data_IF_057038345184
#
_entry.id   IF_057038345184
#
_cell.length_a   1.000
_cell.length_b   1.000
_cell.length_c   1.000
_cell.angle_alpha   90.00
_cell.angle_beta   90.00
_cell.angle_gamma   90.00
#
_symmetry.space_group_name_H-M   'P 1'
#
loop_
_entity.id
_entity.type
_entity.pdbx_description
1 polymer ?
#
# COMPACT_ATOMS: atom_id res chain seq x y z
N UNK A 1 -27.87 38.04 -14.04
CA UNK A 1 -26.28 37.95 -14.42
C UNK A 1 -26.43 35.98 -14.32
N UNK A 2 -26.56 35.80 -15.14
CA UNK A 2 -26.10 34.19 -15.72
C UNK A 2 -24.19 34.46 -15.27
N UNK A 3 -24.46 33.10 -14.04
CA UNK A 3 -22.86 32.91 -13.84
C UNK A 3 -22.21 32.50 -15.32
N UNK A 4 -21.96 32.64 -16.67
CA UNK A 4 -21.21 32.29 -17.38
C UNK A 4 -20.06 31.43 -16.47
N UNK A 5 -20.50 29.92 -16.54
CA UNK A 5 -19.84 29.07 -16.05
C UNK A 5 -18.99 28.31 -16.68
N UNK A 6 -18.08 29.11 -17.27
CA UNK A 6 -16.61 28.30 -17.69
C UNK A 6 -15.73 27.20 -16.53
N UNK A 7 -16.98 26.39 -16.70
CA UNK A 7 -15.90 25.09 -16.67
C UNK A 7 -15.32 24.51 -17.52
N UNK A 8 -14.29 24.50 -17.04
CA UNK A 8 -12.62 24.27 -18.11
C UNK A 8 -13.04 22.54 -18.28
N UNK A 9 -13.48 22.48 -19.15
CA UNK A 9 -13.63 21.08 -20.02
C UNK A 9 -12.51 19.99 -19.92
N UNK A 10 -12.43 19.23 -18.70
CA UNK A 10 -11.38 18.25 -18.79
C UNK A 10 -11.58 17.36 -19.57
N UNK A 11 -12.29 17.24 -20.10
CA UNK A 11 -12.23 15.49 -20.82
C UNK A 11 -11.47 15.26 -21.93
N UNK A 12 -10.99 16.77 -22.84
CA UNK A 12 -10.94 17.14 -23.90
C UNK A 12 -8.94 17.22 -24.04
N UNK A 13 -8.91 16.73 -22.22
CA UNK A 13 -7.32 16.95 -22.04
C UNK A 13 -6.61 15.67 -22.64
N UNK A 14 -5.18 15.52 -22.76
CA UNK A 14 -4.96 14.03 -22.80
C UNK A 14 -4.10 13.72 -22.07
N UNK A 15 -4.62 12.94 -20.93
CA UNK A 15 -4.31 12.20 -19.86
C UNK A 15 -2.52 11.42 -19.65
N UNK A 16 -1.95 11.28 -21.03
CA UNK A 16 -1.32 10.71 -20.54
C UNK A 16 0.77 10.81 -20.52
N UNK A 17 0.38 12.56 -20.90
CA UNK A 17 1.60 13.52 -20.36
C UNK A 17 1.26 13.95 -18.82
N UNK A 18 0.05 13.82 -18.59
CA UNK A 18 -0.52 14.58 -17.05
C UNK A 18 0.19 13.73 -16.10
N UNK A 19 -0.20 12.27 -16.94
CA UNK A 19 0.12 10.91 -15.76
C UNK A 19 1.72 11.07 -15.63
N UNK A 20 2.13 11.12 -16.91
CA UNK A 20 3.93 10.90 -17.09
C UNK A 20 4.55 12.12 -16.27
N UNK A 21 3.90 12.78 -16.07
CA UNK A 21 4.71 14.32 -15.47
C UNK A 21 4.16 14.02 -13.86
N UNK A 22 3.11 13.56 -13.67
CA UNK A 22 2.35 12.88 -12.22
C UNK A 22 3.37 12.14 -11.50
N UNK A 23 3.40 11.13 -11.98
CA UNK A 23 4.35 10.02 -11.64
C UNK A 23 5.75 10.57 -11.73
N UNK A 24 6.45 11.17 -12.46
CA UNK A 24 7.56 12.04 -12.50
C UNK A 24 7.88 12.40 -10.70
N UNK A 25 6.88 13.26 -10.54
CA UNK A 25 6.95 14.48 -9.41
C UNK A 25 7.02 13.50 -8.27
N UNK A 26 5.64 12.83 -8.14
CA UNK A 26 5.63 11.89 -7.51
C UNK A 26 7.12 11.21 -6.75
N UNK A 27 7.48 10.39 -7.90
CA UNK A 27 8.58 9.33 -7.72
C UNK A 27 9.87 10.15 -7.34
N UNK A 28 10.01 11.64 -7.82
CA UNK A 28 11.40 12.22 -7.00
C UNK A 28 10.99 12.98 -5.85
N UNK A 29 9.75 13.12 -5.76
CA UNK A 29 9.40 13.56 -3.84
C UNK A 29 9.91 12.04 -2.90
N UNK A 30 9.18 10.86 -3.22
CA UNK A 30 9.93 9.59 -2.59
C UNK A 30 10.78 9.40 -2.40
N UNK A 31 12.14 10.18 -3.28
CA UNK A 31 13.50 10.05 -3.02
C UNK A 31 14.27 11.22 -2.60
N UNK A 32 13.57 12.51 -2.37
CA UNK A 32 13.97 13.53 -2.33
C UNK A 32 14.24 13.77 -0.55
N UNK A 33 15.52 14.14 0.02
CA UNK A 33 15.73 14.12 1.54
C UNK A 33 15.28 16.01 1.89
N UNK A 34 15.52 16.43 0.61
CA UNK A 34 15.08 18.45 1.04
C UNK A 34 13.39 18.03 0.97
N UNK A 35 13.00 18.73 2.34
CA UNK A 35 12.16 18.61 2.98
C UNK A 35 10.99 19.50 1.69
N UNK A 36 11.70 20.60 1.47
CA UNK A 36 11.26 21.76 0.93
C UNK A 36 10.79 21.47 -0.44
N UNK A 37 12.03 21.31 -0.97
CA UNK A 37 11.65 20.45 -2.49
C UNK A 37 10.59 19.44 -2.63
N UNK A 38 10.85 18.52 -1.58
CA UNK A 38 9.48 17.17 -1.43
C UNK A 38 8.29 17.60 -1.50
N UNK A 39 8.07 18.46 -0.55
CA UNK A 39 6.88 19.20 -0.08
C UNK A 39 6.48 20.14 -2.08
N UNK A 40 7.09 20.62 -2.23
CA UNK A 40 6.96 21.64 -3.79
C UNK A 40 6.51 20.49 -4.72
N UNK A 41 7.40 19.45 -4.71
CA UNK A 41 6.83 18.16 -5.75
C UNK A 41 5.54 17.57 -5.41
N UNK A 42 5.33 17.18 -4.24
CA UNK A 42 4.22 16.40 -3.70
C UNK A 42 3.06 17.84 -4.36
N UNK A 43 3.05 19.05 -4.28
CA UNK A 43 1.77 19.77 -4.41
C UNK A 43 1.55 19.68 -5.84
N UNK A 44 2.82 19.59 -6.58
CA UNK A 44 2.57 19.49 -8.21
C UNK A 44 2.48 17.84 -8.73
N UNK A 45 2.39 17.22 -8.17
CA UNK A 45 1.87 15.95 -8.12
C UNK A 45 0.78 15.61 -8.19
N UNK A 46 -0.08 16.29 -6.90
CA UNK A 46 -1.58 16.07 -6.88
C UNK A 46 -2.59 17.07 -7.33
N UNK A 47 -1.97 18.10 -7.62
CA UNK A 47 -2.70 19.12 -8.73
C UNK A 47 -2.66 18.11 -10.12
N UNK A 48 -1.65 17.47 -10.46
CA UNK A 48 -1.85 16.68 -11.96
C UNK A 48 -2.68 15.37 -12.11
N UNK A 49 -2.72 15.04 -10.76
CA UNK A 49 -3.51 13.87 -10.29
C UNK A 49 -4.97 14.29 -9.62
N UNK A 50 -4.96 15.12 -9.42
CA UNK A 50 -6.30 15.57 -9.34
C UNK A 50 -7.22 16.01 -10.87
N UNK A 51 -6.35 16.69 -11.79
CA UNK A 51 -6.58 16.75 -12.89
C UNK A 51 -7.02 15.88 -13.58
N UNK A 52 -6.18 14.35 -13.36
CA UNK A 52 -6.23 13.05 -14.06
C UNK A 52 -8.04 12.25 -13.53
N UNK A 53 -7.93 12.67 -12.29
CA UNK A 53 -9.18 12.55 -11.71
C UNK A 53 -10.77 13.33 -12.12
N UNK A 54 -10.28 14.01 -12.94
CA UNK A 54 -11.64 14.86 -13.44
C UNK A 54 -11.76 14.73 -15.04
N UNK A 55 -10.45 14.36 -16.13
CA UNK A 55 -10.12 13.65 -17.24
C UNK A 55 -11.09 12.57 -17.06
N UNK A 56 -10.49 11.05 -15.93
CA UNK A 56 -11.37 9.91 -15.81
C UNK A 56 -12.31 10.15 -14.23
N UNK A 57 -13.30 10.40 -13.91
CA UNK A 57 -13.64 10.26 -12.61
C UNK A 57 -13.72 8.45 -12.57
N UNK A 58 -13.58 7.93 -13.15
CA UNK A 58 -13.71 6.21 -13.00
C UNK A 58 -12.02 5.89 -12.95
N UNK A 59 -11.40 6.39 -13.43
CA UNK A 59 -9.66 5.95 -13.06
C UNK A 59 -9.33 5.25 -11.51
N UNK A 60 -8.85 4.17 -11.10
CA UNK A 60 -9.08 4.46 -10.00
C UNK A 60 -7.41 5.04 -9.18
N UNK A 61 -6.12 4.88 -10.27
CA UNK A 61 -4.71 5.46 -10.09
C UNK A 61 -4.79 6.83 -9.20
N UNK A 62 -5.16 8.31 -9.91
CA UNK A 62 -5.50 9.02 -9.60
C UNK A 62 -5.93 9.20 -8.11
N UNK A 63 -7.14 8.77 -7.30
CA UNK A 63 -7.35 8.43 -6.30
C UNK A 63 -6.83 7.73 -5.74
N UNK A 64 -5.99 6.99 -5.73
CA UNK A 64 -4.79 5.98 -5.45
C UNK A 64 -3.73 6.97 -4.76
N UNK A 65 -3.65 8.09 -5.97
CA UNK A 65 -1.94 8.62 -6.16
C UNK A 65 -2.31 9.87 -5.23
N UNK A 66 -3.42 10.31 -5.10
CA UNK A 66 -3.86 12.18 -4.19
C UNK A 66 -4.33 10.73 -2.64
N UNK A 67 -4.35 10.03 -2.11
CA UNK A 67 -4.62 9.50 -1.24
C UNK A 67 -3.42 9.33 -0.47
N UNK A 68 -1.99 8.91 -1.16
CA UNK A 68 -0.55 8.41 -0.84
C UNK A 68 -0.13 10.33 -0.85
N UNK A 69 -0.48 10.85 -1.60
CA UNK A 69 -0.05 12.45 -1.29
C UNK A 69 -0.25 13.00 0.19
N UNK A 70 -1.75 13.02 0.00
CA UNK A 70 -2.50 12.97 1.43
C UNK A 70 -1.87 12.85 2.75
N UNK A 71 -1.73 11.09 2.88
CA UNK A 71 -1.38 10.36 3.74
C UNK A 71 -0.07 11.01 3.93
N UNK A 72 1.05 10.83 3.11
CA UNK A 72 2.57 11.65 3.12
C UNK A 72 2.30 12.99 3.74
N UNK A 73 1.40 13.85 3.55
CA UNK A 73 1.84 15.51 3.91
C UNK A 73 0.80 15.59 5.32
N UNK A 74 0.19 14.17 5.71
CA UNK A 74 -0.07 14.03 7.19
C UNK A 74 -1.66 14.65 7.43
N UNK A 75 -2.37 14.70 6.23
CA UNK A 75 -4.12 14.99 5.85
C UNK A 75 -4.42 13.88 5.76
N UNK A 76 -4.81 13.11 6.49
CA UNK A 76 -5.34 11.81 7.33
C UNK A 76 -6.61 11.81 6.66
N UNK A 77 -7.64 12.30 6.95
CA UNK A 77 -9.11 12.48 6.89
C UNK A 77 -9.30 12.67 4.77
N UNK A 78 -8.28 13.15 4.31
CA UNK A 78 -8.45 13.22 2.56
C UNK A 78 -7.83 11.56 2.14
N UNK A 79 -6.67 11.52 2.99
CA UNK A 79 -6.09 10.40 2.72
C UNK A 79 -7.27 9.27 2.71
N UNK A 80 -8.02 8.99 3.56
CA UNK A 80 -8.72 7.83 3.91
C UNK A 80 -9.71 8.07 2.77
N UNK A 81 -10.38 9.38 3.01
CA UNK A 81 -11.40 9.79 1.69
C UNK A 81 -10.95 9.29 0.45
N UNK A 82 -10.08 9.24 -0.33
CA UNK A 82 -9.68 9.00 -1.50
C UNK A 82 -9.01 7.35 -1.79
N UNK A 83 -8.64 6.93 -0.76
CA UNK A 83 -8.54 5.51 -0.51
C UNK A 83 -9.69 4.70 -0.25
N UNK A 84 -10.93 5.45 0.11
CA UNK A 84 -12.27 4.84 0.17
C UNK A 84 -13.03 4.91 -1.20
N UNK A 85 -12.74 6.15 -1.88
CA UNK A 85 -13.21 6.06 -3.26
C UNK A 85 -12.57 5.11 -4.47
N UNK A 86 -11.11 5.51 -4.23
CA UNK A 86 -10.42 4.16 -5.07
C UNK A 86 -10.66 2.96 -4.96
N UNK A 87 -11.45 2.08 -3.45
CA UNK A 87 -11.62 0.92 -3.73
C UNK A 87 -13.18 0.86 -3.91
N UNK A 88 -14.28 1.83 -4.06
CA UNK A 88 -15.61 1.73 -3.83
C UNK A 88 -15.86 1.90 -5.50
N UNK A 89 -14.76 2.33 -6.67
CA UNK A 89 -14.75 2.16 -7.99
C UNK A 89 -13.92 1.11 -8.38
N UNK A 90 -12.93 0.43 -7.68
CA UNK A 90 -13.03 -0.96 -8.02
C UNK A 90 -12.45 -1.75 -6.78
N UNK A 91 -13.42 -2.39 -6.46
CA UNK A 91 -13.20 -3.03 -5.20
C UNK A 91 -11.88 -3.79 -5.23
N UNK A 92 -11.80 -4.63 -6.13
CA UNK A 92 -11.17 -5.77 -6.17
C UNK A 92 -9.15 -5.27 -6.57
N UNK A 93 -9.37 -3.76 -7.36
CA UNK A 93 -8.40 -3.45 -7.58
C UNK A 93 -6.56 -3.60 -6.31
N UNK A 94 -5.86 -4.66 -7.13
CA UNK A 94 -4.91 -4.75 -6.12
C UNK A 94 -3.98 -3.21 -5.64
N UNK A 95 -3.53 -2.68 -6.68
CA UNK A 95 -3.27 -1.31 -6.29
C UNK A 95 -3.57 -0.43 -5.39
N UNK A 96 -4.66 -0.25 -5.36
CA UNK A 96 -5.76 0.04 -4.53
C UNK A 96 -5.92 -0.06 -3.12
N UNK A 97 -6.31 -1.59 -3.14
CA UNK A 97 -5.96 -2.29 -2.13
C UNK A 97 -4.86 -2.79 -1.34
N UNK A 98 -4.11 -2.13 -1.61
CA UNK A 98 -2.15 -2.98 -1.59
C UNK A 98 -1.98 -1.46 -0.70
N UNK A 99 -2.16 -0.04 -1.02
CA UNK A 99 -1.74 1.45 -0.58
C UNK A 99 -2.82 1.04 0.50
N UNK A 100 -4.16 1.25 0.30
CA UNK A 100 -5.02 1.30 1.32
C UNK A 100 -4.26 0.27 3.10
N UNK A 101 -3.94 -1.02 2.71
CA UNK A 101 -3.45 -1.62 3.50
C UNK A 101 -2.39 -0.44 3.99
N UNK A 102 -1.15 -0.24 3.17
CA UNK A 102 -0.39 0.53 3.74
C UNK A 102 -0.34 2.08 4.31
N UNK A 103 -1.35 2.27 4.70
CA UNK A 103 -2.26 3.26 5.26
C UNK A 103 -2.56 2.87 6.47
N UNK A 104 -3.21 1.77 6.55
CA UNK A 104 -3.89 1.36 7.89
C UNK A 104 -2.20 0.54 8.83
N UNK A 105 -1.57 0.28 7.72
CA UNK A 105 -0.38 -0.90 8.25
C UNK A 105 0.84 0.80 9.07
N UNK A 106 0.91 1.71 8.33
CA UNK A 106 1.52 3.16 8.66
C UNK A 106 0.86 3.31 10.34
N UNK A 107 -0.88 2.87 10.61
CA UNK A 107 -1.15 3.02 11.65
C UNK A 107 -1.11 1.77 12.72
N UNK A 108 -0.59 1.42 12.76
CA UNK A 108 -0.49 -0.23 13.49
C UNK A 108 -1.51 -0.98 13.46
N UNK A 109 -2.91 -0.74 12.75
CA UNK A 109 -4.01 -1.53 12.63
C UNK A 109 -3.61 -2.83 11.51
N UNK A 110 -3.08 -3.44 12.16
CA UNK A 110 -3.10 -4.31 11.29
C UNK A 110 -3.96 -5.22 11.01
N UNK A 111 -5.32 -5.56 11.43
CA UNK A 111 -6.05 -6.06 11.43
C UNK A 111 -6.73 -5.23 10.71
N UNK A 112 -7.33 -3.80 9.99
CA UNK A 112 -7.56 -3.70 8.90
C UNK A 112 -6.35 -3.85 7.82
N UNK A 113 -5.65 -3.77 8.21
CA UNK A 113 -4.20 -3.34 6.86
C UNK A 113 -4.28 -5.04 6.00
N UNK A 114 -4.23 -5.86 7.71
CA UNK A 114 -4.52 -7.53 6.22
C UNK A 114 -5.88 -7.38 5.64
N UNK A 115 -6.67 -7.07 6.50
CA UNK A 115 -8.12 -7.35 4.89
C UNK A 115 -7.34 -7.15 4.11
N UNK A 116 -7.53 -5.84 3.70
CA UNK A 116 -6.69 -4.72 2.42
C UNK A 116 -5.57 -5.80 1.89
N UNK A 117 -5.00 -5.80 2.18
CA UNK A 117 -3.35 -6.51 1.26
C UNK A 117 -4.14 -8.24 1.16
N UNK A 118 -4.56 -8.97 2.01
CA UNK A 118 -5.73 -10.14 1.67
C UNK A 118 -6.32 -9.58 0.31
N UNK A 119 -6.86 -8.73 0.15
CA UNK A 119 -7.63 -8.29 -1.18
C UNK A 119 -6.62 -8.08 -2.44
N UNK A 120 -5.68 -7.59 -1.90
CA UNK A 120 -4.57 -6.94 -2.97
C UNK A 120 -3.63 -8.58 -3.54
N UNK A 121 -3.19 -9.36 -2.22
CA UNK A 121 -3.02 -10.98 -2.88
C UNK A 121 -3.69 -11.60 -3.81
N UNK A 122 -4.91 -11.68 -3.31
CA UNK A 122 -5.78 -12.89 -3.99
C UNK A 122 -5.95 -12.09 -5.41
N UNK A 123 -5.71 -11.07 -5.86
CA UNK A 123 -6.05 -9.96 -7.12
C UNK A 123 -4.77 -9.88 -7.93
N UNK A 124 -3.60 -10.61 -7.67
CA UNK A 124 -2.43 -10.34 -8.59
C UNK A 124 -0.91 -9.99 -8.19
N UNK A 125 -1.27 -9.07 -6.77
CA UNK A 125 -0.06 -9.14 -5.84
C UNK A 125 0.15 -9.66 -5.16
N UNK A 126 0.28 -11.25 -5.28
CA UNK A 126 0.32 -12.11 -4.54
C UNK A 126 2.25 -12.57 -4.62
N UNK A 127 2.76 -12.28 -6.08
CA UNK A 127 4.62 -12.31 -5.77
C UNK A 127 5.17 -10.79 -6.02
N UNK A 128 4.36 -9.49 -4.87
CA UNK A 128 5.27 -8.15 -4.92
C UNK A 128 5.81 -8.72 -3.68
N UNK A 129 7.21 -8.37 -3.51
CA UNK A 129 8.23 -8.31 -2.54
C UNK A 129 7.54 -7.74 -1.49
N UNK A 130 6.74 -6.10 -1.24
CA UNK A 130 6.77 -5.57 -0.37
C UNK A 130 5.13 -6.03 0.41
N UNK A 131 4.14 -6.42 -0.11
CA UNK A 131 3.34 -6.98 0.06
C UNK A 131 3.46 -8.47 1.04
N UNK A 132 4.34 -9.30 0.15
CA UNK A 132 4.07 -10.78 1.14
C UNK A 132 5.12 -10.23 2.75
N UNK A 133 6.12 -9.31 2.36
CA UNK A 133 7.08 -8.95 3.83
C UNK A 133 5.74 -7.93 4.53
N UNK A 134 4.85 -6.97 4.34
CA UNK A 134 3.62 -6.48 4.81
C UNK A 134 2.86 -7.89 5.98
N UNK A 135 2.86 -8.55 5.06
CA UNK A 135 1.53 -9.72 5.40
C UNK A 135 2.23 -10.35 6.36
N UNK A 136 3.83 -10.66 5.95
CA UNK A 136 4.94 -11.59 7.25
C UNK A 136 4.64 -10.92 8.69
N UNK A 137 4.89 -9.51 8.76
CA UNK A 137 4.98 -8.40 9.93
C UNK A 137 3.69 -8.50 10.66
N UNK A 138 2.49 -8.82 9.79
CA UNK A 138 1.54 -8.53 10.56
C UNK A 138 0.99 -9.67 10.90
N UNK A 139 1.22 -10.98 10.63
CA UNK A 139 0.71 -12.14 10.71
C UNK A 139 1.88 -12.40 12.18
N UNK A 140 3.26 -12.12 12.20
CA UNK A 140 4.20 -11.92 13.35
C UNK A 140 3.30 -11.23 14.51
N UNK A 141 3.14 -10.13 14.16
CA UNK A 141 2.79 -9.30 15.05
C UNK A 141 1.19 -9.12 15.70
N UNK A 142 0.20 -10.67 15.19
CA UNK A 142 -0.92 -11.59 15.32
C UNK A 142 -0.14 -12.21 16.10
N UNK A 143 0.61 -12.69 16.44
CA UNK A 143 1.07 -14.12 16.98
C UNK A 143 0.65 -15.39 15.85
N UNK A 144 0.56 -15.21 14.38
CA UNK A 144 0.31 -16.30 13.48
C UNK A 144 1.74 -16.49 13.06
N UNK A 145 2.33 -17.39 14.07
CA UNK A 145 3.91 -17.22 13.77
C UNK A 145 4.13 -18.52 12.45
N UNK A 146 2.77 -19.15 12.08
CA UNK A 146 2.69 -19.85 11.06
C UNK A 146 2.67 -19.53 9.51
N UNK A 147 1.67 -18.59 9.36
CA UNK A 147 1.50 -17.22 8.33
C UNK A 147 2.96 -16.94 8.33
N UNK A 148 3.66 -15.98 9.21
CA UNK A 148 4.18 -15.27 9.20
C UNK A 148 5.48 -15.69 8.25
N UNK A 149 6.07 -17.06 8.69
CA UNK A 149 6.77 -17.67 8.56
C UNK A 149 6.55 -17.73 6.78
N UNK A 150 5.28 -18.42 6.55
CA UNK A 150 4.95 -18.60 5.09
C UNK A 150 5.45 -17.54 4.04
N UNK A 151 4.85 -15.91 5.05
CA UNK A 151 5.05 -15.15 3.80
C UNK A 151 6.54 -14.37 4.14
N UNK A 152 7.44 -14.51 5.12
CA UNK A 152 8.21 -14.43 4.71
C UNK A 152 9.49 -15.01 4.22
N UNK A 153 9.00 -16.68 3.93
CA UNK A 153 9.52 -17.43 3.06
C UNK A 153 9.02 -16.99 1.85
N UNK A 154 8.17 -16.43 1.29
CA UNK A 154 7.70 -15.97 -0.20
C UNK A 154 8.23 -14.63 -0.26
N UNK A 155 8.36 -13.76 0.42
CA UNK A 155 9.05 -12.58 0.83
C UNK A 155 10.53 -12.92 0.22
N UNK A 156 11.22 -13.44 0.35
CA UNK A 156 12.79 -14.02 0.53
C UNK A 156 13.00 -14.69 -0.79
N UNK A 157 12.41 -15.17 -1.29
CA UNK A 157 11.92 -15.90 -2.62
C UNK A 157 11.83 -15.19 -3.66
N UNK A 158 11.59 -13.95 -3.55
CA UNK A 158 11.05 -13.16 -4.70
C UNK A 158 12.65 -11.77 -4.64
N UNK A 159 12.80 -11.18 -3.49
CA UNK A 159 14.10 -10.53 -3.13
C UNK A 159 14.65 -11.24 -1.73
N UNK A 160 16.10 -12.08 -2.29
CA UNK A 160 16.85 -12.76 -1.31
C UNK A 160 18.24 -12.32 -0.88
N UNK A 161 18.28 -10.49 -0.71
CA UNK A 161 18.78 -10.29 -0.53
C UNK A 161 18.67 -9.25 1.18
N UNK A 162 17.43 -9.07 1.42
CA UNK A 162 17.74 -8.97 3.20
C UNK A 162 17.52 -9.89 3.71
N UNK A 163 19.04 -9.76 4.82
CA UNK A 163 19.91 -10.98 5.56
C UNK A 163 18.44 -10.64 7.17
N UNK A 164 17.64 -9.76 6.89
CA UNK A 164 16.67 -9.59 8.07
C UNK A 164 15.68 -10.37 8.42
N UNK A 165 15.09 -10.84 6.46
CA UNK A 165 14.16 -11.97 6.60
C UNK A 165 14.91 -13.11 7.19
N UNK A 166 15.64 -13.79 6.23
CA UNK A 166 16.07 -15.23 7.11
C UNK A 166 16.44 -15.19 8.48
N UNK A 167 17.10 -14.26 8.94
CA UNK A 167 16.74 -14.25 10.52
C UNK A 167 15.30 -14.04 11.39
N UNK A 168 14.58 -13.49 10.67
CA UNK A 168 13.12 -13.68 11.35
C UNK A 168 12.69 -15.39 10.60
N UNK A 169 12.73 -15.85 9.98
CA UNK A 169 12.40 -16.76 9.47
C UNK A 169 13.16 -17.83 10.82
N UNK A 170 14.55 -17.93 10.86
CA UNK A 170 15.43 -18.39 12.00
C UNK A 170 14.81 -18.28 13.62
N UNK A 171 14.64 -17.38 14.02
CA UNK A 171 13.68 -16.86 15.20
C UNK A 171 11.97 -17.74 15.01
N UNK A 172 11.76 -17.41 14.58
CA UNK A 172 10.22 -18.21 14.59
C UNK A 172 10.50 -19.54 14.47
N UNK A 173 11.29 -20.30 13.59
CA UNK A 173 11.86 -21.49 13.85
C UNK A 173 12.64 -22.09 15.50
N UNK A 174 12.87 -21.38 16.18
CA UNK A 174 13.58 -21.55 17.46
C UNK A 174 12.43 -21.65 18.52
N UNK A 175 11.27 -20.89 18.11
CA UNK A 175 10.24 -20.43 19.04
C UNK A 175 9.24 -21.33 18.99
N UNK A 176 8.84 -22.63 17.37
CA UNK A 176 8.20 -23.46 17.14
C UNK A 176 8.60 -24.84 17.49
N UNK A 177 10.61 -24.63 18.12
CA UNK A 177 10.96 -26.10 18.69
C UNK A 177 10.74 -25.78 19.77
N UNK A 178 10.89 -25.19 20.69
CA UNK A 178 10.23 -25.29 21.80
C UNK A 178 8.86 -25.76 21.80
N UNK A 179 8.03 -25.51 21.21
CA UNK A 179 6.65 -26.60 21.19
C UNK A 179 6.95 -28.19 20.47
N UNK A 180 7.81 -28.65 20.18
CA UNK A 180 8.20 -29.76 19.85
C UNK A 180 8.50 -30.74 21.22
N UNK A 181 8.99 -30.28 21.84
CA UNK A 181 9.44 -31.72 23.22
C UNK A 181 8.31 -31.25 24.36
N UNK A 182 7.18 -30.02 23.85
CA UNK A 182 6.13 -30.07 24.99
C UNK A 182 5.01 -30.63 24.51
N UNK A 183 4.93 -31.14 23.32
CA UNK A 183 3.51 -31.40 22.78
C UNK A 183 3.69 -32.73 22.59
N UNK A 184 4.22 -33.33 22.92
CA UNK A 184 4.53 -34.99 23.18
C UNK A 184 4.28 -35.33 24.37
N UNK A 185 3.92 -34.56 24.88
CA UNK A 185 3.48 -35.10 26.17
C UNK A 185 2.15 -35.13 27.04
N UNK A 186 1.44 -34.67 25.99
CA UNK A 186 -0.11 -34.56 26.61
C UNK A 186 -1.03 -35.51 25.39
N UNK A 187 -0.04 -36.26 24.15
CA UNK A 187 -0.97 -37.43 23.71
C UNK A 187 -0.73 -38.66 23.97
N UNK A 188 -0.62 -38.68 25.51
CA UNK A 188 0.07 -40.31 26.27
C UNK A 188 -0.78 -40.40 27.25
N UNK A 189 -2.26 -40.50 27.50
CA UNK A 189 -2.87 -40.67 28.21
C UNK A 189 -4.42 -41.10 28.34
#
# INVERSE_FOLDING_TARGET
>A
MEYDDNRVDYSVMNPEPIQTEADYYLDTALVTDDEQIRQGLLEVAAGKYFLLSKINPHAVTPYVQLARIYDITKHDRYAKEYFYKATNLENLSPFANFYFGEYYFRRDDFRRALRYYQIAYQNGYDNIYELNLRLAVIYEKLGDLENAKKFYTSASSIDATETNILNKIEQINQLNYDKSEYYHNFIRE
#
